data_IF_272903009222
#
_entry.id   IF_272903009222
#
_cell.length_a   1.000
_cell.length_b   1.000
_cell.length_c   1.000
_cell.angle_alpha   90.00
_cell.angle_beta   90.00
_cell.angle_gamma   90.00
#
_symmetry.space_group_name_H-M   'P 1'
#
loop_
_entity.id
_entity.type
_entity.pdbx_description
1 polymer ?
#
# COMPACT_ATOMS: atom_id res chain seq x y z
N UNK A 1 58.06 -19.90 -54.51
CA UNK A 1 56.87 -20.97 -54.15
C UNK A 1 56.53 -20.67 -52.38
N UNK A 2 55.38 -19.86 -52.21
CA UNK A 2 55.86 -19.35 -51.02
C UNK A 2 53.97 -19.70 -50.70
N UNK A 3 53.94 -20.56 -49.12
CA UNK A 3 52.79 -21.26 -48.91
C UNK A 3 52.55 -19.98 -48.17
N UNK A 4 50.90 -19.64 -48.77
CA UNK A 4 50.24 -18.41 -47.67
C UNK A 4 49.08 -19.67 -47.10
N UNK A 5 49.42 -19.68 -45.77
CA UNK A 5 48.81 -19.72 -44.42
C UNK A 5 47.46 -19.59 -44.18
N UNK A 6 46.41 -20.30 -44.69
CA UNK A 6 45.31 -19.19 -44.81
C UNK A 6 44.33 -19.85 -43.38
N UNK A 7 44.48 -18.72 -42.76
CA UNK A 7 43.70 -19.07 -41.01
C UNK A 7 42.36 -18.76 -41.39
N UNK A 8 41.96 -19.70 -41.32
CA UNK A 8 40.22 -20.12 -41.55
C UNK A 8 39.78 -19.06 -40.80
N UNK A 9 38.74 -17.74 -40.82
CA UNK A 9 37.96 -17.04 -40.33
C UNK A 9 36.59 -17.72 -39.48
N UNK A 10 36.35 -18.68 -39.60
CA UNK A 10 35.04 -19.69 -38.90
C UNK A 10 35.24 -20.17 -37.49
N UNK A 11 36.84 -20.00 -37.63
CA UNK A 11 36.97 -21.26 -35.94
C UNK A 11 37.30 -19.89 -34.82
N UNK A 12 37.75 -18.93 -34.92
CA UNK A 12 37.68 -17.25 -34.06
C UNK A 12 35.83 -17.14 -33.79
N UNK A 13 35.49 -16.88 -34.61
CA UNK A 13 33.90 -16.92 -34.38
C UNK A 13 32.88 -17.72 -33.48
N UNK A 14 33.04 -18.45 -33.76
CA UNK A 14 32.72 -19.89 -32.93
C UNK A 14 32.85 -20.15 -30.99
N UNK A 15 34.69 -19.46 -31.24
CA UNK A 15 35.25 -19.45 -30.30
C UNK A 15 34.86 -18.21 -29.40
N UNK A 16 34.44 -17.26 -29.74
CA UNK A 16 33.51 -15.79 -28.98
C UNK A 16 32.60 -16.05 -28.84
N UNK A 17 31.45 -17.36 -29.50
CA UNK A 17 30.03 -17.38 -29.43
C UNK A 17 30.20 -18.04 -27.94
N UNK A 18 30.83 -18.93 -28.30
CA UNK A 18 30.97 -19.98 -26.80
C UNK A 18 31.57 -19.10 -25.64
N UNK A 19 32.08 -18.19 -25.49
CA UNK A 19 32.97 -17.02 -24.43
C UNK A 19 31.61 -16.65 -23.89
N UNK A 20 30.54 -15.92 -25.30
CA UNK A 20 29.50 -15.01 -24.72
C UNK A 20 28.93 -15.58 -24.25
N UNK A 21 28.28 -16.59 -24.72
CA UNK A 21 27.58 -17.69 -24.02
C UNK A 21 27.63 -18.12 -23.06
N UNK A 22 29.05 -18.71 -22.50
CA UNK A 22 29.30 -18.69 -20.94
C UNK A 22 29.47 -17.57 -19.51
N UNK A 23 29.51 -16.57 -20.26
CA UNK A 23 29.63 -15.26 -19.44
C UNK A 23 28.17 -14.74 -19.46
N UNK A 24 27.23 -14.34 -20.27
CA UNK A 24 26.08 -14.83 -20.16
C UNK A 24 25.37 -15.77 -19.01
N UNK A 25 25.40 -16.86 -18.99
CA UNK A 25 25.17 -17.54 -18.30
C UNK A 25 25.83 -17.79 -17.14
N UNK A 26 27.10 -17.17 -16.75
CA UNK A 26 27.25 -16.48 -15.35
C UNK A 26 26.47 -15.37 -14.85
N UNK A 27 25.88 -14.71 -15.67
CA UNK A 27 25.29 -12.81 -15.61
C UNK A 27 24.34 -13.36 -14.71
N UNK A 28 23.23 -14.39 -15.78
CA UNK A 28 22.28 -15.11 -15.39
C UNK A 28 21.92 -16.11 -13.44
N UNK A 29 23.04 -16.65 -13.89
CA UNK A 29 23.42 -17.38 -12.31
C UNK A 29 23.38 -16.24 -11.33
N UNK A 30 24.40 -15.17 -11.15
CA UNK A 30 24.34 -14.22 -10.56
C UNK A 30 23.14 -13.74 -10.05
N UNK A 31 22.80 -13.09 -11.04
CA UNK A 31 20.90 -12.34 -11.01
C UNK A 31 20.64 -13.32 -10.28
N UNK A 32 20.36 -14.59 -10.59
CA UNK A 32 19.54 -15.43 -10.00
C UNK A 32 19.81 -15.78 -8.51
N UNK A 33 20.73 -15.62 -8.02
CA UNK A 33 21.30 -15.69 -6.84
C UNK A 33 20.77 -14.55 -6.32
N UNK A 34 21.11 -13.09 -6.72
CA UNK A 34 20.60 -11.90 -5.91
C UNK A 34 19.12 -11.75 -6.06
N UNK A 35 18.28 -12.21 -6.54
CA UNK A 35 16.64 -12.33 -6.58
C UNK A 35 16.38 -13.44 -5.60
N UNK A 36 17.59 -14.17 -5.52
CA UNK A 36 16.58 -15.16 -4.37
C UNK A 36 16.49 -14.37 -2.97
N UNK A 37 18.25 -13.98 -2.48
CA UNK A 37 18.56 -13.09 -1.51
C UNK A 37 17.65 -11.95 -1.40
N UNK A 38 17.14 -11.07 -2.34
CA UNK A 38 16.07 -10.37 -1.87
C UNK A 38 14.85 -10.70 -1.83
N UNK A 39 14.56 -11.99 -1.94
CA UNK A 39 13.37 -12.65 -1.64
C UNK A 39 13.38 -12.96 -0.37
N UNK A 40 14.24 -13.32 0.37
CA UNK A 40 14.54 -13.91 1.42
C UNK A 40 14.98 -12.52 2.59
N UNK A 41 15.43 -11.06 2.20
CA UNK A 41 15.34 -10.44 3.03
C UNK A 41 14.02 -9.82 2.92
N UNK A 42 13.34 -9.65 2.13
CA UNK A 42 11.48 -9.62 2.17
C UNK A 42 10.96 -9.82 2.95
N UNK A 43 11.58 -11.26 3.24
CA UNK A 43 10.32 -12.22 3.57
C UNK A 43 10.66 -11.37 5.42
N UNK A 44 12.13 -11.86 5.50
CA UNK A 44 12.32 -11.67 7.18
C UNK A 44 12.06 -9.91 6.99
N UNK A 45 11.99 -8.86 6.52
CA UNK A 45 11.50 -7.68 6.96
C UNK A 45 10.30 -7.96 7.03
N UNK A 46 9.25 -8.78 6.55
CA UNK A 46 7.73 -8.76 6.02
C UNK A 46 7.66 -9.32 7.52
N UNK A 47 8.21 -10.40 8.14
CA UNK A 47 8.15 -11.21 9.50
C UNK A 47 8.44 -10.28 10.70
N UNK A 48 9.56 -9.08 10.70
CA UNK A 48 9.78 -8.37 11.90
C UNK A 48 8.69 -7.40 11.46
N UNK A 49 7.89 -6.67 10.66
CA UNK A 49 7.00 -6.18 10.79
C UNK A 49 5.92 -6.23 11.61
N UNK A 50 5.45 -7.82 11.29
CA UNK A 50 4.67 -8.29 11.29
C UNK A 50 4.36 -8.84 13.17
N UNK A 51 5.83 -9.14 13.80
CA UNK A 51 6.12 -9.57 14.67
C UNK A 51 6.09 -7.58 15.96
N UNK A 52 6.38 -6.69 15.12
CA UNK A 52 6.61 -5.52 15.60
C UNK A 52 4.71 -4.79 16.06
N UNK A 53 4.05 -5.39 14.98
CA UNK A 53 2.54 -5.08 15.02
C UNK A 53 1.89 -5.73 15.80
N UNK A 54 2.40 -6.48 16.18
CA UNK A 54 1.74 -7.93 16.78
C UNK A 54 2.10 -7.18 18.65
N UNK A 55 3.31 -6.98 19.03
CA UNK A 55 3.88 -5.92 20.03
C UNK A 55 3.34 -4.93 20.23
N UNK A 56 3.05 -4.00 19.46
CA UNK A 56 2.35 -2.55 19.66
C UNK A 56 1.09 -2.95 19.53
N UNK A 57 0.37 -4.12 19.35
CA UNK A 57 -1.35 -3.97 19.30
C UNK A 57 -0.84 -4.71 20.95
N UNK A 58 -0.58 -5.46 21.42
CA UNK A 58 -0.22 -5.88 22.89
C UNK A 58 -0.30 -4.94 23.62
N UNK A 59 0.86 -4.03 23.60
CA UNK A 59 0.98 -3.30 24.42
C UNK A 59 -0.15 -1.81 24.31
N UNK A 60 -0.54 -2.05 23.27
CA UNK A 60 -1.58 -0.91 23.17
C UNK A 60 -3.00 -1.43 23.96
N UNK A 61 -3.07 -2.45 24.21
CA UNK A 61 -4.20 -3.01 25.57
C UNK A 61 -4.04 -2.83 26.92
N UNK A 62 -2.62 -2.35 26.85
CA UNK A 62 -1.97 -2.37 28.29
C UNK A 62 -2.19 -1.00 28.56
N UNK A 63 -2.26 0.10 27.95
CA UNK A 63 -1.91 1.85 28.25
C UNK A 63 -3.43 1.92 28.53
N UNK A 64 -3.06 3.07 29.52
CA UNK A 64 -4.34 3.83 30.20
C UNK A 64 -5.06 4.94 29.00
N UNK A 65 -3.95 4.88 27.72
CA UNK A 65 -4.24 6.22 26.57
C UNK A 65 -3.94 4.81 25.39
N UNK A 66 -5.26 4.06 25.04
CA UNK A 66 -4.71 3.14 23.67
C UNK A 66 -4.69 3.93 22.64
N UNK A 67 -5.25 4.47 22.37
CA UNK A 67 -5.55 5.59 21.32
C UNK A 67 -4.50 5.75 19.94
N UNK A 68 -2.92 6.54 20.41
CA UNK A 68 -2.05 6.17 19.66
C UNK A 68 -1.27 5.20 19.09
N UNK A 69 -1.04 4.20 20.25
CA UNK A 69 -1.04 2.83 19.61
C UNK A 69 -1.07 1.85 18.62
N UNK A 70 -2.83 2.36 19.01
CA UNK A 70 -3.76 1.45 18.26
C UNK A 70 -3.43 1.77 16.72
N UNK A 71 -3.53 3.01 16.59
CA UNK A 71 -2.85 3.78 14.68
C UNK A 71 -1.68 3.20 14.24
N UNK A 72 -0.84 3.46 15.28
CA UNK A 72 0.27 3.26 14.62
C UNK A 72 0.67 1.44 14.36
N UNK A 73 0.01 0.68 15.23
CA UNK A 73 -0.56 -0.73 15.32
C UNK A 73 -1.29 -1.21 13.39
N UNK A 74 -2.38 0.10 13.24
CA UNK A 74 -2.89 0.02 11.82
C UNK A 74 -1.81 0.39 10.76
N UNK A 75 -0.97 1.17 11.03
CA UNK A 75 -0.34 1.90 10.11
C UNK A 75 0.96 0.60 9.43
N UNK A 76 1.43 0.19 10.70
CA UNK A 76 2.35 -1.04 10.36
C UNK A 76 1.51 -2.23 9.45
N UNK A 77 0.35 -2.64 9.93
CA UNK A 77 -0.10 -3.39 9.02
C UNK A 77 -0.88 -3.43 8.08
N UNK A 78 -0.84 -2.01 7.81
CA UNK A 78 -1.02 -1.43 6.41
C UNK A 78 0.48 -1.60 5.00
N UNK A 79 1.13 -1.35 6.02
CA UNK A 79 2.83 -1.66 4.92
C UNK A 79 3.15 -3.01 5.08
N UNK A 80 2.51 -3.84 5.99
CA UNK A 80 2.80 -5.22 5.91
C UNK A 80 1.69 -6.04 4.68
N UNK A 81 0.13 -5.87 4.75
CA UNK A 81 -0.35 -5.97 3.58
C UNK A 81 0.07 -5.65 2.47
N UNK A 82 0.46 -4.37 2.37
CA UNK A 82 1.18 -3.91 0.74
C UNK A 82 2.55 -4.78 0.76
N UNK A 83 3.59 -5.60 1.84
CA UNK A 83 4.52 -6.55 1.37
C UNK A 83 3.79 -7.53 0.55
N UNK A 84 2.75 -7.82 1.72
CA UNK A 84 1.72 -9.06 1.10
C UNK A 84 0.83 -9.15 -0.68
N UNK A 85 1.01 -7.68 -0.99
CA UNK A 85 0.27 -7.92 -2.31
C UNK A 85 1.54 -7.11 -3.28
N UNK A 86 2.49 -7.16 -2.92
CA UNK A 86 3.93 -7.23 -3.94
C UNK A 86 4.09 -8.84 -4.40
N UNK A 87 4.01 -9.28 -5.55
CA UNK A 87 3.83 -10.16 -6.44
C UNK A 87 5.74 -10.71 -6.51
N UNK A 88 6.14 -11.56 -6.75
CA UNK A 88 7.54 -11.77 -7.43
C UNK A 88 8.38 -11.28 -7.94
N UNK A 89 8.07 -9.84 -8.86
CA UNK A 89 8.22 -8.92 -9.41
C UNK A 89 8.47 -7.75 -8.94
N UNK A 90 9.67 -7.10 -8.95
CA UNK A 90 10.06 -5.87 -8.17
C UNK A 90 9.12 -4.38 -8.60
N UNK A 91 9.45 -4.43 -10.47
CA UNK A 91 8.29 -3.84 -11.18
C UNK A 91 6.70 -3.89 -10.92
N UNK A 92 6.36 -5.04 -10.34
CA UNK A 92 4.23 -5.44 -10.40
C UNK A 92 4.08 -3.91 -9.76
N UNK A 93 2.59 -3.87 -10.62
CA UNK A 93 2.12 -2.71 -10.01
C UNK A 93 1.28 -3.57 -9.02
N UNK A 94 0.78 -3.20 -7.69
CA UNK A 94 -0.33 -3.21 -6.76
C UNK A 94 -1.57 -2.98 -7.49
N UNK A 95 -2.39 -3.82 -7.57
CA UNK A 95 -3.87 -4.39 -7.54
C UNK A 95 -4.73 -3.58 -6.40
N UNK A 96 -5.14 -2.70 -6.57
CA UNK A 96 -5.72 -1.97 -5.22
C UNK A 96 -6.92 -2.66 -5.18
N UNK A 97 -7.91 -3.24 -5.51
CA UNK A 97 -9.00 -4.00 -5.38
C UNK A 97 -8.35 -4.96 -3.97
N UNK A 98 -7.52 -5.97 -4.82
CA UNK A 98 -7.28 -6.82 -3.65
C UNK A 98 -6.46 -6.10 -2.47
N UNK A 99 -5.42 -4.93 -2.43
CA UNK A 99 -4.97 -4.73 -1.61
C UNK A 99 -5.65 -3.83 -0.43
N UNK A 100 -6.89 -3.38 -1.29
CA UNK A 100 -7.95 -2.56 -0.16
C UNK A 100 -8.94 -3.74 0.50
N UNK A 101 -9.19 -4.52 -0.19
CA UNK A 101 -9.76 -5.68 0.21
C UNK A 101 -9.21 -6.39 1.92
N UNK A 102 -7.67 -6.59 1.70
CA UNK A 102 -7.01 -7.04 2.23
C UNK A 102 -6.60 -6.49 3.64
N UNK A 103 -7.05 -4.77 3.58
CA UNK A 103 -6.90 -3.91 4.72
C UNK A 103 -8.23 -3.96 5.31
N UNK A 104 -9.33 -4.20 4.58
CA UNK A 104 -11.01 -4.06 5.09
C UNK A 104 -10.78 -5.44 5.97
N UNK A 105 -10.17 -6.16 5.77
CA UNK A 105 -10.62 -8.05 6.29
C UNK A 105 -9.77 -7.79 7.81
N UNK A 106 -8.27 -6.91 7.61
CA UNK A 106 -7.45 -7.05 8.58
C UNK A 106 -7.99 -5.96 9.90
N UNK A 107 -9.06 -5.23 9.34
CA UNK A 107 -9.96 -4.09 10.09
C UNK A 107 -10.74 -4.89 10.62
N UNK A 108 -11.95 -5.62 10.15
CA UNK A 108 -12.89 -6.39 10.90
C UNK A 108 -12.17 -7.41 11.78
N UNK A 109 -11.00 -8.10 11.53
CA UNK A 109 -10.65 -8.54 12.78
C UNK A 109 -9.80 -8.28 13.73
N UNK A 110 -10.12 -7.01 14.06
CA UNK A 110 -9.37 -6.02 14.68
C UNK A 110 -10.18 -5.30 15.72
N UNK A 111 -11.94 -5.05 15.19
CA UNK A 111 -12.50 -3.72 15.40
C UNK A 111 -13.69 -4.64 15.92
N UNK A 112 -14.80 -4.62 16.38
CA UNK A 112 -16.03 -4.79 16.81
C UNK A 112 -16.83 -4.94 15.62
N UNK A 113 -17.79 -5.87 15.56
CA UNK A 113 -18.91 -5.77 14.58
C UNK A 113 -20.12 -5.11 14.82
N UNK A 114 -19.92 -4.18 15.55
CA UNK A 114 -21.16 -2.72 15.73
C UNK A 114 -20.88 -2.03 13.93
N UNK A 115 -19.69 -2.15 13.68
CA UNK A 115 -19.51 -0.61 12.46
C UNK A 115 -19.31 -1.95 11.52
N UNK A 116 -20.15 -1.52 10.37
CA UNK A 116 -20.44 -2.43 8.99
C UNK A 116 -18.93 -1.59 8.35
N UNK A 117 -18.35 -2.48 7.53
CA UNK A 117 -17.56 -1.49 6.64
C UNK A 117 -17.64 -2.08 5.30
N UNK A 118 -18.29 -1.40 4.33
CA UNK A 118 -18.02 -1.67 2.80
C UNK A 118 -16.76 -1.01 2.31
N UNK A 119 -15.84 -1.89 1.32
CA UNK A 119 -15.01 -1.29 0.29
C UNK A 119 -15.05 -1.59 -1.07
N UNK A 120 -15.05 -1.02 -1.66
CA UNK A 120 -15.09 -1.30 -3.28
C UNK A 120 -14.60 -0.72 -3.79
N UNK A 121 -13.64 -1.26 -4.61
CA UNK A 121 -12.43 -0.53 -5.89
C UNK A 121 -12.51 -1.58 -6.63
N UNK A 122 -12.80 -0.48 -8.20
CA UNK A 122 -12.69 -1.05 -9.49
C UNK A 122 -11.76 -1.50 -9.73
N UNK A 123 -11.31 -2.88 -10.33
CA UNK A 123 -10.76 -3.80 -10.68
C UNK A 123 -9.57 -3.65 -11.42
N UNK A 124 -9.46 -2.47 -12.44
CA UNK A 124 -8.04 -2.32 -13.12
C UNK A 124 -8.10 -1.24 -13.00
N UNK A 125 -7.89 -0.77 -11.82
CA UNK A 125 -6.38 -0.15 -10.77
C UNK A 125 -5.72 -0.37 -10.63
N UNK A 126 -4.11 -0.24 -11.20
CA UNK A 126 -2.89 -0.66 -10.27
C UNK A 126 -2.08 0.94 -10.67
N UNK A 127 -1.40 0.44 -9.28
CA UNK A 127 -0.54 1.19 -8.72
C UNK A 127 1.17 1.04 -8.27
N UNK A 128 2.07 1.50 -8.90
CA UNK A 128 3.22 1.70 -8.06
C UNK A 128 3.23 1.53 -6.21
N UNK A 129 4.25 0.87 -5.99
CA UNK A 129 4.24 0.90 -4.51
C UNK A 129 4.43 1.92 -3.84
N UNK A 130 4.70 3.04 -4.09
CA UNK A 130 4.80 4.30 -2.69
C UNK A 130 3.31 5.20 -3.16
N UNK A 131 2.57 4.89 -4.54
CA UNK A 131 1.31 5.38 -4.54
C UNK A 131 0.35 4.19 -3.89
N UNK A 132 0.38 3.44 -3.98
CA UNK A 132 -0.51 1.95 -3.46
C UNK A 132 -0.37 2.37 -1.79
N UNK A 133 1.38 2.75 -1.40
CA UNK A 133 1.24 3.11 0.01
C UNK A 133 0.43 4.47 0.70
N UNK A 134 0.84 5.54 -0.31
CA UNK A 134 -0.21 6.52 0.26
C UNK A 134 -1.78 6.17 0.22
N UNK A 135 -2.24 5.82 -0.56
CA UNK A 135 -3.77 5.22 -0.12
C UNK A 135 -3.69 4.43 -0.15
N UNK A 136 -3.08 3.20 0.63
CA UNK A 136 -3.66 2.51 1.93
C UNK A 136 -3.43 3.18 3.36
N UNK A 137 -2.52 3.90 3.15
CA UNK A 137 -2.52 4.58 4.87
C UNK A 137 -3.76 6.05 4.84
N UNK A 138 -3.84 6.66 4.20
CA UNK A 138 -5.10 7.75 3.71
C UNK A 138 -6.34 6.67 4.31
N UNK A 139 -6.68 5.56 3.36
CA UNK A 139 -7.70 4.42 3.76
C UNK A 139 -7.77 4.27 5.14
N UNK A 140 -6.59 3.56 5.59
CA UNK A 140 -6.94 2.92 7.42
C UNK A 140 -6.70 4.64 8.31
N UNK A 141 -6.16 5.66 8.00
CA UNK A 141 -6.48 6.66 9.11
C UNK A 141 -7.64 7.20 8.84
N UNK A 142 -8.46 7.32 8.22
CA UNK A 142 -9.80 7.96 7.48
C UNK A 142 -10.76 6.37 8.13
N UNK A 143 -10.44 5.18 7.90
CA UNK A 143 -11.48 4.90 8.62
C UNK A 143 -11.15 4.35 9.83
N UNK A 144 -9.61 4.61 10.66
CA UNK A 144 -9.75 4.54 11.46
C UNK A 144 -10.48 5.80 12.60
N UNK A 145 -10.25 6.91 12.03
CA UNK A 145 -10.76 7.79 12.72
C UNK A 145 -12.44 8.05 12.65
N UNK A 146 -13.31 7.20 11.62
CA UNK A 146 -14.92 7.08 11.43
C UNK A 146 -15.42 6.17 12.87
N UNK A 147 -13.66 4.75 12.94
CA UNK A 147 -14.56 4.23 14.11
C UNK A 147 -14.65 4.56 15.18
N UNK A 148 -13.41 5.79 15.60
CA UNK A 148 -12.82 6.07 17.14
C UNK A 148 -14.29 7.27 17.27
N UNK A 149 -14.29 7.70 16.48
CA UNK A 149 -14.84 9.51 16.55
C UNK A 149 -16.41 9.46 16.15
N UNK A 150 -17.10 8.54 14.59
CA UNK A 150 -18.05 9.05 14.18
C UNK A 150 -19.23 7.85 15.01
N UNK A 151 -19.06 7.30 16.04
CA UNK A 151 -20.18 6.45 16.72
C UNK A 151 -19.66 6.36 18.23
N UNK A 152 -20.00 7.48 18.77
CA UNK A 152 -19.44 7.92 20.57
C UNK A 152 -21.07 6.88 20.84
N UNK A 153 -20.77 6.36 22.55
CA UNK A 153 -21.61 5.24 22.88
C UNK A 153 -21.27 4.32 22.51
N UNK A 154 -20.98 3.67 21.46
CA UNK A 154 -21.00 2.22 21.01
C UNK A 154 -21.99 1.83 20.36
N UNK A 155 -22.56 3.01 19.68
CA UNK A 155 -23.78 3.50 18.67
C UNK A 155 -23.39 2.11 17.13
N UNK A 156 -24.07 1.66 16.74
CA UNK A 156 -23.99 1.09 15.55
C UNK A 156 -23.96 2.03 14.49
N UNK A 157 -22.93 1.76 13.32
CA UNK A 157 -22.62 2.42 11.74
C UNK A 157 -22.39 2.05 10.92
N UNK A 158 -21.95 2.70 10.30
CA UNK A 158 -21.63 1.96 8.58
C UNK A 158 -20.39 2.93 8.01
N UNK A 159 -19.34 2.24 7.66
CA UNK A 159 -18.20 3.22 6.87
C UNK A 159 -18.16 2.79 5.55
N UNK A 160 -18.40 3.61 4.50
CA UNK A 160 -17.88 2.73 3.30
C UNK A 160 -16.84 3.44 2.57
N UNK A 161 -15.87 2.79 1.70
CA UNK A 161 -14.80 3.06 1.43
C UNK A 161 -14.82 2.76 -0.19
N UNK A 162 -14.43 3.52 -1.72
CA UNK A 162 -14.73 3.78 -2.46
C UNK A 162 -13.45 4.54 -3.18
N UNK A 163 -12.72 2.94 -4.06
CA UNK A 163 -12.10 3.45 -5.06
C UNK A 163 -12.13 3.42 -6.73
N UNK A 164 -12.28 4.55 -7.67
CA UNK A 164 -12.80 4.87 -8.57
C UNK A 164 -11.97 5.55 -9.58
N UNK A 165 -11.95 5.32 -10.92
CA UNK A 165 -11.86 6.11 -11.81
C UNK A 165 -12.51 6.97 -12.10
N UNK A 166 -12.08 8.30 -12.24
CA UNK A 166 -13.03 9.39 -12.79
C UNK A 166 -11.90 9.94 -13.84
N UNK A 167 -12.09 9.75 -15.44
CA UNK A 167 -11.67 10.41 -16.32
C UNK A 167 -10.12 10.02 -16.04
N UNK A 168 -9.33 10.82 -16.19
CA UNK A 168 -7.62 10.73 -16.00
C UNK A 168 -7.20 10.89 -14.38
N UNK A 169 -8.24 10.93 -13.56
CA UNK A 169 -8.29 11.00 -12.10
C UNK A 169 -8.51 9.68 -11.28
N UNK A 170 -8.04 9.46 -10.08
CA UNK A 170 -8.52 8.48 -9.03
C UNK A 170 -9.17 9.18 -7.62
N UNK A 171 -10.25 8.84 -7.84
CA UNK A 171 -11.18 9.51 -6.77
C UNK A 171 -11.11 8.42 -5.54
N UNK A 172 -10.56 8.21 -4.33
CA UNK A 172 -10.78 7.51 -2.64
C UNK A 172 -11.43 8.50 -2.37
N UNK A 173 -13.22 7.54 -1.56
CA UNK A 173 -13.96 8.67 -0.87
C UNK A 173 -13.90 7.44 0.45
N UNK A 174 -14.27 7.85 1.71
CA UNK A 174 -14.48 7.24 2.92
C UNK A 174 -15.56 7.58 3.54
N UNK A 175 -16.67 7.50 3.49
CA UNK A 175 -18.02 8.17 4.16
C UNK A 175 -18.31 7.64 5.72
N UNK A 176 -19.12 8.14 6.71
CA UNK A 176 -19.47 7.23 8.04
C UNK A 176 -20.35 7.81 7.43
N UNK A 177 -21.52 7.13 8.48
CA UNK A 177 -23.17 7.64 8.74
C UNK A 177 -23.40 8.23 10.38
N UNK A 178 -22.06 8.44 10.89
CA UNK A 178 -22.11 8.88 12.07
C UNK A 178 -21.99 10.24 13.06
N UNK A 179 -22.06 10.74 13.58
CA UNK A 179 -22.07 12.04 14.45
C UNK A 179 -21.72 13.40 13.18
N UNK A 180 -20.68 12.91 12.49
CA UNK A 180 -19.85 14.28 11.48
C UNK A 180 -18.79 14.59 12.67
N UNK A 181 -17.88 15.52 11.84
CA UNK A 181 -17.05 16.44 12.63
C UNK A 181 -17.16 17.95 11.97
N UNK A 182 -16.87 18.80 12.44
CA UNK A 182 -16.16 20.23 11.81
C UNK A 182 -15.21 20.32 11.08
N UNK A 183 -14.78 20.09 10.12
CA UNK A 183 -13.27 20.38 9.96
C UNK A 183 -12.45 21.76 10.10
N UNK A 184 -13.36 22.70 10.37
CA UNK A 184 -12.86 23.80 10.77
C UNK A 184 -12.43 24.17 12.84
N UNK A 185 -13.14 23.28 13.58
CA UNK A 185 -13.22 23.46 14.95
C UNK A 185 -11.99 22.15 15.01
N UNK A 186 -12.04 20.91 14.45
CA UNK A 186 -10.82 19.94 14.56
C UNK A 186 -9.47 20.64 14.71
N UNK A 187 -9.37 20.91 16.20
CA UNK A 187 -7.53 21.45 16.40
C UNK A 187 -6.95 20.30 15.43
N UNK A 188 -6.05 20.65 14.89
CA UNK A 188 -4.89 20.44 14.22
C UNK A 188 -4.37 18.75 14.44
N UNK A 189 -5.50 17.59 14.64
CA UNK A 189 -5.34 16.33 14.55
C UNK A 189 -4.08 15.64 13.58
N UNK A 190 -3.23 15.23 14.40
CA UNK A 190 -2.12 14.72 13.30
C UNK A 190 -2.60 14.29 12.15
N UNK A 191 -3.48 13.22 12.49
CA UNK A 191 -4.50 12.34 10.96
C UNK A 191 -4.91 13.39 10.24
N UNK A 192 -5.46 14.67 10.32
CA UNK A 192 -5.64 15.03 9.07
C UNK A 192 -4.97 15.77 8.38
N UNK A 193 -3.57 15.85 9.30
CA UNK A 193 -2.42 16.73 8.36
C UNK A 193 -1.74 15.32 7.41
N UNK A 194 -2.13 14.32 8.25
CA UNK A 194 -0.73 13.26 7.23
C UNK A 194 -2.19 12.76 5.88
N UNK A 195 -2.91 12.77 5.99
CA UNK A 195 -3.93 12.35 4.80
C UNK A 195 -3.52 13.46 4.15
N UNK A 196 -3.78 14.83 4.18
CA UNK A 196 -2.89 16.35 3.49
C UNK A 196 -1.80 16.08 2.76
N UNK A 197 -0.98 15.17 3.85
CA UNK A 197 0.53 15.05 3.13
C UNK A 197 0.76 14.25 2.24
N UNK A 198 0.23 12.85 2.32
CA UNK A 198 -0.03 11.90 1.29
C UNK A 198 -0.79 12.17 0.33
N UNK A 199 -2.16 13.06 0.08
CA UNK A 199 -2.37 13.40 -1.00
C UNK A 199 -1.48 14.18 -1.84
N UNK A 200 -0.78 15.10 -1.39
CA UNK A 200 0.46 15.74 -2.31
C UNK A 200 1.38 15.10 -2.30
N UNK A 201 1.83 13.82 -1.91
CA UNK A 201 2.82 12.85 -2.87
C UNK A 201 2.25 11.74 -3.84
N UNK A 202 0.87 11.97 -3.80
CA UNK A 202 0.24 11.34 -4.74
C UNK A 202 -0.13 12.47 -5.96
N UNK A 203 0.08 13.60 -5.59
CA UNK A 203 -0.04 14.81 -6.95
C UNK A 203 -1.28 15.15 -7.10
N UNK A 204 -2.31 14.72 -6.01
CA UNK A 204 -3.07 15.02 -5.26
C UNK A 204 -3.63 16.10 -4.54
N UNK A 205 -5.33 15.90 -3.76
CA UNK A 205 -6.05 16.57 -2.91
C UNK A 205 -7.23 16.11 -1.73
N UNK A 206 -6.88 16.19 -0.76
CA UNK A 206 -7.68 16.04 0.51
C UNK A 206 -8.87 16.51 0.79
N UNK A 207 -9.75 16.39 0.43
CA UNK A 207 -10.73 16.87 1.16
C UNK A 207 -11.57 16.74 1.95
N UNK A 208 -12.53 17.26 3.10
CA UNK A 208 -12.96 16.82 4.84
C UNK A 208 -14.32 17.50 4.48
N UNK A 209 -15.64 16.98 4.21
CA UNK A 209 -16.90 17.30 4.34
C UNK A 209 -17.62 16.75 5.14
N UNK A 210 -18.39 17.42 6.02
CA UNK A 210 -19.68 17.44 7.00
C UNK A 210 -20.63 17.52 6.25
N UNK A 211 -21.20 15.75 5.88
CA UNK A 211 -22.39 15.29 5.68
C UNK A 211 -23.64 16.00 6.89
N UNK A 212 -25.31 15.72 6.30
CA UNK A 212 -25.99 16.05 6.66
C UNK A 212 -25.97 14.54 8.00
N UNK A 213 -25.87 13.55 7.48
CA UNK A 213 -25.39 12.28 8.97
C UNK A 213 -23.85 11.90 8.21
N UNK A 214 -22.83 12.14 9.12
CA UNK A 214 -21.67 11.80 9.01
C UNK A 214 -20.40 12.59 8.39
N UNK A 215 -19.56 11.80 8.26
CA UNK A 215 -18.28 12.64 7.38
C UNK A 215 -17.79 11.73 6.19
N UNK A 216 -17.82 12.71 5.03
CA UNK A 216 -16.93 12.44 3.95
C UNK A 216 -15.26 12.60 3.91
N UNK A 217 -14.03 11.66 3.79
CA UNK A 217 -12.96 12.33 3.22
C UNK A 217 -12.80 11.71 1.77
N UNK A 218 -12.77 12.80 0.83
CA UNK A 218 -12.11 12.42 -0.42
C UNK A 218 -11.23 12.72 -0.71
N UNK A 219 -10.03 12.06 -1.47
CA UNK A 219 -9.05 12.44 -1.76
C UNK A 219 -8.92 12.26 -3.48
N UNK A 220 -8.09 13.01 -4.34
CA UNK A 220 -8.37 12.91 -6.04
C UNK A 220 -6.82 13.02 -6.57
N UNK A 221 -6.49 12.21 -7.15
CA UNK A 221 -5.07 12.19 -7.52
C UNK A 221 -5.08 11.70 -8.96
N UNK A 222 -4.34 12.18 -10.17
CA UNK A 222 -3.85 11.71 -11.18
C UNK A 222 -3.63 10.00 -11.44
N UNK A 223 -4.29 9.23 -12.29
CA UNK A 223 -4.15 8.14 -12.86
C UNK A 223 -2.44 7.59 -12.91
N UNK A 224 -1.97 9.09 -13.99
CA UNK A 224 -0.97 8.97 -13.92
C UNK A 224 0.03 9.60 -13.50
N UNK A 225 1.23 10.13 -13.39
CA UNK A 225 2.20 10.76 -13.05
C UNK A 225 3.14 10.59 -14.27
N UNK A 226 3.03 11.51 -15.04
CA UNK A 226 4.22 12.15 -16.48
C UNK A 226 5.19 12.36 -15.18
#
# INVERSE_FOLDING_TARGET
>A
MSEVAGVSPAVGGKNKIAELEAELASVHAELRAEKERYRELRHRVRNDLQALATLISAQSRRLERPEGCSNCAMRLRSAVELHNALDEDDDAEICMSSYLWALSEARRKAFDDRIVGETIADDDIFLDYRRAQCVGLVYVEAVTNAMKHAFPGGAQGEVQARLRRIGDRLELTIADNGCGFDPANVSRGDGLQLMRGLARQLKGEAFFERLPQGTLVRVEFPEHVG
#
